data_IF_781527969704
#
_entry.id   IF_781527969704
#
_cell.length_a   1.000
_cell.length_b   1.000
_cell.length_c   1.000
_cell.angle_alpha   90.00
_cell.angle_beta   90.00
_cell.angle_gamma   90.00
#
_symmetry.space_group_name_H-M   'P 1'
#
loop_
_entity.id
_entity.type
_entity.pdbx_description
1 polymer ?
#
# COMPACT_ATOMS: atom_id res chain seq x y z
N UNK A 1 -37.64 -6.75 -50.01
CA UNK A 1 -37.04 -7.52 -49.69
C UNK A 1 -35.42 -7.72 -50.09
N UNK A 2 -34.53 -7.96 -48.82
CA UNK A 2 -33.20 -8.19 -48.51
C UNK A 2 -32.38 -6.31 -48.92
N UNK A 3 -32.82 -6.28 -47.22
CA UNK A 3 -31.26 -5.44 -47.00
C UNK A 3 -30.14 -5.89 -46.65
N UNK A 4 -29.24 -5.99 -47.75
CA UNK A 4 -27.83 -6.62 -47.60
C UNK A 4 -27.08 -5.34 -46.67
N UNK A 5 -26.66 -6.49 -45.09
CA UNK A 5 -25.43 -5.97 -44.37
C UNK A 5 -24.44 -6.94 -44.74
N UNK A 6 -23.50 -5.58 -45.23
CA UNK A 6 -22.31 -5.67 -45.57
C UNK A 6 -21.67 -5.83 -44.33
N UNK A 7 -20.74 -7.48 -43.67
CA UNK A 7 -20.02 -7.09 -42.44
C UNK A 7 -18.67 -6.82 -43.40
N UNK A 8 -18.23 -5.64 -42.63
CA UNK A 8 -16.48 -5.39 -43.06
C UNK A 8 -16.08 -5.54 -42.00
N UNK A 9 -15.11 -6.79 -41.81
CA UNK A 9 -13.82 -6.92 -40.80
C UNK A 9 -13.36 -5.92 -40.26
N UNK A 10 -13.58 -4.83 -39.25
CA UNK A 10 -12.56 -4.05 -39.28
C UNK A 10 -11.90 -5.02 -37.82
N UNK A 11 -10.63 -5.40 -38.23
CA UNK A 11 -10.03 -5.99 -37.48
C UNK A 11 -9.08 -5.19 -36.26
N UNK A 12 -10.16 -5.22 -34.96
CA UNK A 12 -8.99 -4.30 -33.60
C UNK A 12 -8.26 -4.88 -33.60
N UNK A 13 -7.19 -4.45 -33.60
CA UNK A 13 -5.57 -5.18 -32.97
C UNK A 13 -6.09 -5.11 -31.02
N UNK A 14 -6.93 -6.09 -30.79
CA UNK A 14 -6.66 -6.57 -29.55
C UNK A 14 -5.47 -6.87 -29.09
N UNK A 15 -4.60 -5.60 -28.86
CA UNK A 15 -3.45 -4.94 -28.03
C UNK A 15 -3.63 -5.23 -26.93
N UNK A 16 -3.73 -6.68 -25.88
CA UNK A 16 -3.49 -6.39 -24.62
C UNK A 16 -1.77 -5.87 -24.51
N UNK A 17 -1.91 -4.92 -24.26
CA UNK A 17 -0.74 -4.22 -23.49
C UNK A 17 -0.89 -4.31 -21.90
N UNK A 18 -1.23 -5.45 -21.36
CA UNK A 18 -1.15 -6.07 -20.01
C UNK A 18 0.27 -5.58 -19.58
N UNK A 19 0.14 -4.05 -19.82
CA UNK A 19 1.72 -3.90 -18.36
C UNK A 19 0.80 -4.30 -16.85
N UNK A 20 0.89 -5.46 -16.52
CA UNK A 20 0.92 -5.44 -15.24
C UNK A 20 2.13 -5.47 -14.78
N UNK A 21 1.60 -3.97 -14.10
CA UNK A 21 3.23 -3.69 -13.07
C UNK A 21 3.25 -5.18 -12.19
N UNK A 22 4.25 -5.75 -12.03
CA UNK A 22 4.75 -6.99 -11.51
C UNK A 22 4.64 -6.41 -10.57
N UNK A 23 3.80 -6.55 -9.27
CA UNK A 23 3.86 -6.06 -7.76
C UNK A 23 4.05 -7.21 -6.95
N UNK A 24 6.14 -7.53 -7.02
CA UNK A 24 6.29 -8.77 -5.96
C UNK A 24 5.09 -8.84 -4.75
N UNK A 25 4.97 -9.58 -4.22
CA UNK A 25 4.43 -9.90 -3.42
C UNK A 25 5.66 -9.53 -1.88
N UNK A 26 5.75 -8.40 -1.13
CA UNK A 26 6.28 -7.95 -0.47
C UNK A 26 6.32 -8.79 0.82
N UNK A 27 6.04 -9.74 1.03
CA UNK A 27 5.61 -11.02 1.96
C UNK A 27 6.75 -12.05 2.04
N UNK A 28 7.44 -12.63 1.02
CA UNK A 28 8.37 -13.40 1.05
C UNK A 28 9.59 -13.38 1.73
N UNK A 29 9.87 -13.92 2.60
CA UNK A 29 11.67 -13.81 2.99
C UNK A 29 12.56 -13.57 1.59
N UNK A 30 12.96 -11.99 1.35
CA UNK A 30 13.80 -12.18 0.13
C UNK A 30 14.60 -13.41 -0.18
N UNK A 31 13.99 -14.44 -1.16
CA UNK A 31 14.66 -15.35 -1.30
C UNK A 31 15.52 -15.15 -2.79
N UNK A 32 16.79 -14.74 -2.70
CA UNK A 32 17.54 -14.45 -4.23
C UNK A 32 17.36 -15.78 -4.87
N UNK A 33 17.19 -16.73 -4.65
CA UNK A 33 16.88 -18.12 -5.43
C UNK A 33 15.43 -18.33 -6.01
N UNK A 34 14.74 -17.40 -5.83
CA UNK A 34 13.45 -17.64 -6.11
C UNK A 34 12.86 -15.89 -6.68
N UNK A 35 13.50 -15.09 -6.35
CA UNK A 35 12.86 -14.05 -7.03
C UNK A 35 12.75 -13.77 -8.48
N UNK A 36 14.51 -13.96 -9.19
CA UNK A 36 14.45 -14.27 -10.67
C UNK A 36 13.33 -14.96 -11.25
N UNK A 37 13.34 -15.93 -10.96
CA UNK A 37 12.72 -17.23 -10.76
C UNK A 37 10.80 -16.91 -11.28
N UNK A 38 10.58 -16.06 -10.10
CA UNK A 38 9.40 -15.05 -10.13
C UNK A 38 9.04 -14.34 -11.14
N UNK A 39 9.83 -13.39 -11.50
CA UNK A 39 10.05 -12.50 -12.91
C UNK A 39 10.02 -13.09 -14.57
N UNK A 40 10.55 -14.94 -14.14
CA UNK A 40 11.25 -15.09 -15.62
C UNK A 40 11.69 -14.41 -16.71
N UNK A 41 12.33 -13.39 -16.75
CA UNK A 41 12.73 -11.91 -17.40
C UNK A 41 14.04 -11.84 -16.77
N UNK A 42 15.12 -11.72 -17.91
CA UNK A 42 16.31 -11.27 -17.69
C UNK A 42 16.08 -9.26 -17.94
N UNK A 43 16.67 -9.32 -16.55
CA UNK A 43 16.96 -7.33 -16.50
C UNK A 43 17.19 -6.97 -15.05
N UNK A 44 17.40 -5.96 -15.01
CA UNK A 44 17.89 -4.95 -13.49
C UNK A 44 16.24 -4.81 -13.06
N UNK A 45 16.27 -4.99 -11.64
CA UNK A 45 15.09 -4.72 -10.49
C UNK A 45 15.00 -4.46 -9.49
N UNK A 46 14.47 -3.19 -9.01
CA UNK A 46 14.86 -2.59 -7.69
C UNK A 46 15.06 -4.13 -6.72
N UNK A 47 15.61 -3.27 -5.81
CA UNK A 47 15.33 -4.32 -5.24
C UNK A 47 14.63 -4.28 -3.49
N UNK A 48 14.18 -4.67 -3.36
CA UNK A 48 12.90 -4.98 -2.21
C UNK A 48 13.44 -4.26 -0.97
N UNK A 49 13.16 -3.23 -0.66
CA UNK A 49 13.43 -2.35 0.66
C UNK A 49 14.63 -1.69 1.08
N UNK A 50 15.50 -1.18 -0.19
CA UNK A 50 16.56 -1.08 0.03
C UNK A 50 17.14 -0.48 -1.46
N UNK A 51 16.68 1.11 -2.16
CA UNK A 51 16.89 1.80 -3.01
C UNK A 51 18.18 1.45 -2.91
N UNK A 52 19.01 1.28 -2.74
CA UNK A 52 20.62 1.48 -3.01
C UNK A 52 20.94 0.32 -3.72
N UNK A 53 20.34 -0.41 -4.23
CA UNK A 53 20.46 -2.28 -4.28
C UNK A 53 19.58 -2.05 -5.38
N UNK A 54 19.79 -2.70 -6.48
CA UNK A 54 19.20 -3.54 -7.46
C UNK A 54 19.62 -4.94 -7.37
N UNK A 55 18.74 -5.73 -8.10
CA UNK A 55 18.95 -7.27 -8.77
C UNK A 55 18.73 -7.50 -10.16
N UNK A 56 20.41 -8.34 -10.74
CA UNK A 56 19.91 -7.91 -12.08
C UNK A 56 19.71 -9.78 -12.22
N UNK A 57 18.36 -10.09 -13.19
CA UNK A 57 18.31 -11.65 -13.42
C UNK A 57 19.02 -11.88 -14.87
N UNK A 58 19.91 -12.83 -14.84
CA UNK A 58 20.26 -13.61 -16.28
C UNK A 58 19.79 -15.27 -16.17
N UNK A 59 19.12 -15.68 -16.78
CA UNK A 59 18.68 -17.33 -16.82
C UNK A 59 18.39 -17.62 -14.98
N UNK A 60 17.32 -17.13 -14.96
CA UNK A 60 16.61 -17.35 -13.22
C UNK A 60 17.79 -17.15 -12.12
N UNK A 61 19.02 -16.73 -12.79
CA UNK A 61 19.94 -16.63 -11.43
C UNK A 61 20.22 -14.71 -11.23
N UNK A 62 20.04 -14.59 -9.81
CA UNK A 62 19.82 -13.15 -9.18
C UNK A 62 21.40 -13.13 -8.94
N UNK A 63 21.75 -11.72 -9.33
CA UNK A 63 22.77 -11.18 -8.65
C UNK A 63 22.57 -10.04 -8.11
N UNK A 64 23.61 -9.40 -6.71
CA UNK A 64 22.64 -7.84 -6.37
C UNK A 64 23.74 -7.13 -6.44
N UNK A 65 23.93 -6.16 -6.73
CA UNK A 65 24.68 -4.88 -6.88
C UNK A 65 23.89 -4.24 -5.85
N UNK A 66 24.93 -3.18 -5.61
CA UNK A 66 24.68 -1.48 -4.91
C UNK A 66 25.14 -0.94 -6.00
N UNK A 67 24.34 0.45 -6.15
CA UNK A 67 24.45 1.91 -6.65
C UNK A 67 26.17 2.37 -5.55
N UNK A 68 26.42 2.93 -6.20
CA UNK A 68 27.34 3.45 -5.41
C UNK A 68 27.15 4.87 -4.31
N UNK A 69 27.49 5.09 -3.27
CA UNK A 69 27.18 5.79 -2.24
C UNK A 69 26.38 6.88 -2.14
N UNK A 70 24.80 7.26 -2.10
CA UNK A 70 23.85 8.11 -2.02
C UNK A 70 23.10 7.98 -3.21
N UNK A 71 23.40 7.22 -3.98
CA UNK A 71 22.71 6.57 -5.23
C UNK A 71 21.24 5.63 -4.85
N UNK A 72 20.41 5.60 -5.83
CA UNK A 72 19.26 4.67 -5.38
C UNK A 72 19.01 4.31 -7.09
N UNK A 73 18.59 3.07 -7.23
CA UNK A 73 18.18 2.18 -8.46
C UNK A 73 16.98 3.22 -8.96
N UNK A 74 16.79 3.25 -10.39
CA UNK A 74 15.75 3.84 -10.75
C UNK A 74 15.34 3.06 -11.82
N UNK A 75 14.32 1.72 -11.71
CA UNK A 75 14.13 1.12 -12.82
C UNK A 75 13.28 1.79 -14.54
N UNK A 76 12.97 2.85 -13.91
CA UNK A 76 12.28 3.55 -15.49
C UNK A 76 13.31 4.31 -16.37
N UNK A 77 14.49 4.18 -16.10
CA UNK A 77 16.01 4.73 -16.45
C UNK A 77 17.13 3.72 -16.41
N UNK A 78 16.47 2.32 -15.80
CA UNK A 78 17.68 1.44 -15.73
C UNK A 78 19.27 1.79 -15.09
N UNK A 79 19.10 2.65 -14.03
CA UNK A 79 20.47 3.19 -13.88
C UNK A 79 20.39 4.03 -12.01
N UNK A 80 21.62 4.05 -11.77
CA UNK A 80 21.56 4.34 -10.51
C UNK A 80 21.24 5.80 -10.27
N UNK A 81 20.41 6.69 -9.88
CA UNK A 81 20.45 8.31 -9.73
C UNK A 81 20.13 8.79 -8.57
N UNK A 82 20.30 10.09 -8.40
CA UNK A 82 20.28 10.64 -6.77
C UNK A 82 18.72 10.31 -6.15
N UNK A 83 19.11 10.08 -4.97
CA UNK A 83 17.66 10.14 -3.68
C UNK A 83 16.89 10.69 -4.10
N UNK A 84 16.50 11.60 -4.49
CA UNK A 84 15.53 12.78 -5.05
C UNK A 84 14.70 12.64 -6.10
N UNK A 85 15.51 11.93 -7.09
CA UNK A 85 14.80 11.69 -8.57
C UNK A 85 14.55 10.07 -8.88
N UNK A 86 14.17 9.46 -7.60
CA UNK A 86 13.26 8.17 -7.39
C UNK A 86 12.35 8.38 -6.53
N UNK A 87 11.18 7.60 -6.62
CA UNK A 87 10.06 7.28 -5.47
C UNK A 87 10.39 5.85 -4.88
N UNK A 88 11.03 5.64 -4.06
CA UNK A 88 11.63 4.86 -2.90
C UNK A 88 10.85 4.48 -2.01
N UNK A 89 10.45 3.17 -2.43
CA UNK A 89 9.38 2.87 -0.85
C UNK A 89 10.22 2.39 -0.15
N UNK A 90 10.47 3.25 1.40
CA UNK A 90 10.90 2.60 2.47
C UNK A 90 10.23 2.15 3.69
N UNK A 91 10.46 0.80 4.36
CA UNK A 91 9.82 0.38 5.70
C UNK A 91 10.36 1.60 6.33
N UNK A 92 9.10 2.08 7.27
CA UNK A 92 9.63 3.21 8.12
C UNK A 92 9.02 2.56 9.38
N UNK A 93 8.07 1.75 9.81
CA UNK A 93 7.96 1.15 10.79
C UNK A 93 7.42 -0.58 11.00
N UNK A 94 7.82 -1.24 11.76
CA UNK A 94 7.23 -2.85 11.65
C UNK A 94 6.17 -2.93 13.28
N UNK A 95 4.90 -3.79 12.61
CA UNK A 95 4.49 -4.64 13.55
C UNK A 95 3.70 -3.44 14.83
N UNK A 96 3.23 -2.63 14.00
CA UNK A 96 2.42 -1.35 14.67
C UNK A 96 1.06 -2.08 14.45
N UNK A 97 0.39 -2.18 15.54
CA UNK A 97 -0.92 -2.64 16.04
C UNK A 97 -1.79 -1.49 16.25
N UNK A 98 -3.16 -1.82 15.72
CA UNK A 98 -4.28 -0.87 15.85
C UNK A 98 -5.60 -1.99 16.28
N UNK A 99 -6.51 -1.39 17.11
CA UNK A 99 -7.71 -1.90 17.25
C UNK A 99 -9.10 -1.31 16.82
N UNK A 100 -10.41 -1.56 16.53
CA UNK A 100 -11.46 -1.42 16.00
C UNK A 100 -12.30 -0.52 17.48
N UNK A 101 -11.82 -0.12 18.27
CA UNK A 101 -12.30 0.27 19.42
C UNK A 101 -11.40 0.84 20.86
N UNK A 102 -12.34 1.20 21.53
CA UNK A 102 -11.21 1.80 22.58
C UNK A 102 -10.05 2.96 22.49
N UNK A 103 -10.32 3.86 21.70
CA UNK A 103 -9.18 4.31 21.64
C UNK A 103 -7.97 3.91 20.87
N UNK A 104 -7.78 2.81 20.45
CA UNK A 104 -6.89 1.58 20.11
C UNK A 104 -5.82 2.15 19.16
N UNK A 105 -5.72 2.83 18.76
CA UNK A 105 -5.10 3.37 17.77
C UNK A 105 -3.05 2.90 17.97
N UNK A 106 -2.61 2.52 16.49
CA UNK A 106 -1.68 2.20 16.53
C UNK A 106 -0.72 3.96 16.18
N UNK A 107 0.66 3.51 16.74
CA UNK A 107 1.14 4.65 16.02
C UNK A 107 2.69 4.51 16.03
N UNK A 108 3.59 5.27 14.56
CA UNK A 108 4.81 5.06 14.27
C UNK A 108 5.20 6.45 14.37
N UNK A 109 6.42 7.03 14.02
CA UNK A 109 7.57 7.69 14.14
C UNK A 109 8.34 8.06 12.89
N UNK A 110 8.00 9.17 12.37
CA UNK A 110 8.56 10.12 11.21
C UNK A 110 9.77 9.86 11.38
N UNK A 111 10.88 9.08 10.40
CA UNK A 111 12.66 9.16 10.53
C UNK A 111 13.06 9.85 10.08
N UNK A 112 12.48 10.30 8.79
CA UNK A 112 13.26 12.08 8.23
C UNK A 112 11.89 13.26 7.69
N UNK A 113 12.39 14.10 7.87
CA UNK A 113 11.01 15.36 7.48
C UNK A 113 11.04 14.94 5.76
N UNK A 114 9.97 15.77 5.16
CA UNK A 114 9.66 15.80 3.78
C UNK A 114 8.42 15.95 3.53
N UNK A 115 8.03 15.32 1.68
CA UNK A 115 6.45 15.29 1.31
C UNK A 115 6.04 13.50 1.30
N UNK A 116 5.65 13.76 2.81
CA UNK A 116 4.34 11.99 2.56
C UNK A 116 3.66 11.88 1.04
N UNK A 117 4.09 10.97 -0.13
CA UNK A 117 3.48 10.56 -0.99
C UNK A 117 2.76 9.44 -1.50
N UNK A 118 3.15 8.72 -0.62
CA UNK A 118 2.36 6.95 -0.12
C UNK A 118 2.19 6.50 0.76
N UNK A 119 1.82 5.90 1.21
CA UNK A 119 1.64 5.15 2.83
C UNK A 119 1.15 3.64 1.89
N UNK A 120 1.71 2.77 2.55
CA UNK A 120 1.63 1.16 2.07
C UNK A 120 1.50 0.94 3.64
N UNK A 121 0.58 0.12 4.09
CA UNK A 121 0.45 -1.00 5.30
C UNK A 121 0.48 -2.11 4.58
N UNK A 122 1.19 -3.14 5.63
CA UNK A 122 1.01 -4.48 4.93
C UNK A 122 1.14 -5.47 6.44
N UNK A 123 -0.34 -6.53 6.12
CA UNK A 123 -0.85 -7.18 6.66
C UNK A 123 0.39 -8.20 7.47
N UNK A 124 0.51 -7.95 8.77
CA UNK A 124 1.38 -8.61 9.64
C UNK A 124 0.70 -10.05 10.68
N UNK A 125 -0.23 -9.49 11.02
CA UNK A 125 -1.09 -10.34 12.04
C UNK A 125 -2.30 -9.76 12.64
N UNK A 126 -2.96 -10.68 12.97
CA UNK A 126 -4.50 -9.66 13.37
C UNK A 126 -5.78 -9.68 12.58
N UNK A 127 -6.96 -8.83 12.88
CA UNK A 127 -7.67 -8.44 12.10
C UNK A 127 -8.15 -7.64 13.06
N UNK A 128 -9.26 -6.57 12.27
CA UNK A 128 -10.20 -5.85 13.16
C UNK A 128 -11.75 -6.61 12.11
N UNK A 129 -12.66 -5.80 13.33
CA UNK A 129 -13.88 -6.12 12.79
C UNK A 129 -15.03 -5.98 13.86
N UNK A 130 -16.19 -5.27 12.66
CA UNK A 130 -17.32 -4.42 13.26
C UNK A 130 -18.10 -4.83 13.70
N UNK A 131 -18.30 -6.36 13.91
CA UNK A 131 -19.28 -7.67 14.76
C UNK A 131 -18.44 -8.48 15.07
N UNK A 132 -17.98 -8.17 16.42
CA UNK A 132 -17.70 -9.18 17.23
C UNK A 132 -18.33 -11.01 17.22
N UNK A 133 -20.03 -10.74 16.44
CA UNK A 133 -20.17 -12.22 16.92
C UNK A 133 -20.40 -13.43 15.91
N UNK A 134 -19.67 -12.45 14.83
CA UNK A 134 -19.60 -12.78 13.27
C UNK A 134 -18.15 -12.62 12.60
N UNK A 135 -17.80 -14.28 12.62
CA UNK A 135 -16.29 -14.05 12.19
C UNK A 135 -16.41 -13.21 10.65
N UNK A 136 -17.19 -13.55 9.66
CA UNK A 136 -17.51 -13.00 8.08
C UNK A 136 -17.22 -11.65 8.35
N UNK A 137 -17.27 -10.92 9.76
CA UNK A 137 -17.07 -9.47 9.63
C UNK A 137 -15.32 -9.47 9.92
N UNK A 138 -14.36 -10.24 10.05
CA UNK A 138 -13.05 -9.97 9.87
C UNK A 138 -12.50 -9.26 8.66
N UNK A 139 -11.93 -8.55 8.98
CA UNK A 139 -10.77 -8.01 8.07
C UNK A 139 -9.61 -7.63 8.01
N UNK A 140 -8.78 -6.90 7.41
CA UNK A 140 -7.23 -5.86 7.07
C UNK A 140 -7.83 -4.90 7.37
N UNK A 141 -8.78 -4.43 6.66
CA UNK A 141 -8.75 -2.73 6.24
C UNK A 141 -9.78 -2.10 6.62
N UNK A 142 -11.38 -2.84 7.09
CA UNK A 142 -12.16 -1.91 7.14
C UNK A 142 -13.32 -3.43 8.30
N UNK A 143 -14.21 -3.92 7.01
CA UNK A 143 -15.14 -4.63 7.74
C UNK A 143 -15.54 -5.63 6.95
N UNK A 144 -15.92 -7.14 6.88
CA UNK A 144 -16.08 -8.25 5.96
C UNK A 144 -17.53 -8.39 5.32
N UNK A 145 -18.57 -7.60 6.16
CA UNK A 145 -19.86 -7.59 6.04
C UNK A 145 -20.29 -7.08 5.11
N UNK A 146 -19.52 -5.94 4.51
CA UNK A 146 -20.19 -5.14 3.11
C UNK A 146 -19.16 -5.79 1.77
N UNK A 147 -19.38 -5.20 0.65
CA UNK A 147 -18.95 -4.78 -0.72
C UNK A 147 -17.89 -4.96 -0.72
N UNK A 148 -16.94 -5.75 -0.97
CA UNK A 148 -15.68 -5.56 -1.63
C UNK A 148 -15.12 -4.25 -1.79
N UNK A 149 -14.05 -3.52 -1.34
CA UNK A 149 -13.65 -2.14 -1.67
C UNK A 149 -14.87 -0.84 -1.42
N UNK A 150 -15.33 -1.43 -0.97
CA UNK A 150 -16.71 0.14 -0.40
C UNK A 150 -16.78 -0.03 1.34
N UNK A 151 -16.34 -1.11 2.00
CA UNK A 151 -15.94 -0.83 3.63
C UNK A 151 -14.43 -0.94 3.74
N UNK A 152 -13.81 -0.51 3.75
CA UNK A 152 -12.49 0.24 4.46
C UNK A 152 -13.00 1.11 5.42
N UNK A 153 -12.17 1.10 6.24
CA UNK A 153 -12.27 1.84 7.84
C UNK A 153 -10.97 2.34 8.07
N UNK A 154 -9.65 1.75 7.93
CA UNK A 154 -8.34 1.75 8.24
C UNK A 154 -8.06 3.55 7.64
N UNK A 155 -7.82 4.10 8.08
CA UNK A 155 -7.47 5.85 7.97
C UNK A 155 -5.82 6.20 9.22
N UNK A 156 -5.19 6.82 8.71
CA UNK A 156 -4.16 7.44 9.06
C UNK A 156 -4.07 9.08 9.22
N UNK A 157 -3.65 9.56 10.06
CA UNK A 157 -3.98 10.66 11.09
C UNK A 157 -2.64 11.38 12.13
N UNK A 158 -2.36 12.69 11.76
CA UNK A 158 -1.59 13.23 12.93
C UNK A 158 -2.11 12.77 14.35
N UNK A 159 -1.08 13.03 15.10
CA UNK A 159 -1.43 13.63 16.38
C UNK A 159 -2.81 14.18 17.09
N UNK A 160 -3.04 15.13 16.37
CA UNK A 160 -4.04 15.87 17.06
C UNK A 160 -5.81 15.05 16.24
N UNK A 161 -5.13 14.16 15.46
CA UNK A 161 -6.41 13.70 14.90
C UNK A 161 -6.80 13.99 13.83
N UNK A 162 -6.23 15.05 12.69
CA UNK A 162 -6.10 15.94 11.53
C UNK A 162 -5.67 14.24 10.73
N UNK A 163 -7.10 14.14 9.80
CA UNK A 163 -6.55 12.71 8.60
C UNK A 163 -5.89 13.17 7.32
N UNK A 164 -4.83 12.30 7.08
CA UNK A 164 -3.55 12.38 6.59
C UNK A 164 -4.16 11.17 5.31
N UNK A 165 -4.35 10.35 5.78
CA UNK A 165 -4.92 9.39 4.93
C UNK A 165 -6.14 8.06 5.32
N UNK A 166 -7.79 7.86 4.05
CA UNK A 166 -7.40 8.58 2.43
C UNK A 166 -7.46 9.91 2.95
N UNK A 167 -6.73 10.87 1.42
CA UNK A 167 -6.70 12.24 1.42
C UNK A 167 -7.93 12.48 1.32
N UNK A 168 -9.18 12.13 0.73
CA UNK A 168 -10.27 11.95 0.56
C UNK A 168 -11.18 12.26 2.05
N UNK A 169 -12.37 12.76 1.91
CA UNK A 169 -13.22 12.76 3.19
C UNK A 169 -13.55 11.31 3.73
N UNK A 170 -13.58 11.22 4.66
CA UNK A 170 -14.06 9.87 5.39
C UNK A 170 -15.72 9.87 5.72
N UNK A 171 -16.03 9.05 5.44
CA UNK A 171 -17.59 8.55 5.82
C UNK A 171 -17.91 9.20 7.19
N UNK A 172 -19.09 9.48 7.54
CA UNK A 172 -19.59 10.17 9.15
C UNK A 172 -19.41 8.60 9.99
N UNK A 173 -19.81 7.52 9.05
CA UNK A 173 -19.76 6.36 10.06
C UNK A 173 -18.09 5.66 9.75
N UNK A 174 -17.22 6.36 9.66
CA UNK A 174 -15.97 6.23 9.82
C UNK A 174 -15.89 4.85 8.50
N UNK A 175 -16.40 5.08 7.55
CA UNK A 175 -16.40 4.00 6.43
C UNK A 175 -15.67 5.07 5.01
N UNK A 176 -15.00 4.22 3.86
CA UNK A 176 -14.58 4.63 2.57
C UNK A 176 -14.34 3.71 1.78
N UNK A 177 -14.91 4.23 0.44
CA UNK A 177 -14.78 3.20 -0.37
C UNK A 177 -13.10 3.53 -1.44
N UNK A 178 -12.59 2.55 -1.53
CA UNK A 178 -11.40 2.31 -2.61
C UNK A 178 -11.31 1.01 -3.56
N UNK A 179 -11.43 1.81 -4.75
CA UNK A 179 -11.87 0.56 -5.65
C UNK A 179 -10.31 -0.04 -6.15
N UNK A 180 -10.66 -1.19 -6.54
CA UNK A 180 -9.41 -2.19 -6.77
C UNK A 180 -8.38 -2.54 -5.45
N UNK A 181 -8.95 -2.25 -4.32
CA UNK A 181 -8.47 -2.79 -2.86
C UNK A 181 -9.64 -3.45 -1.85
N UNK A 182 -8.89 -4.59 -1.50
CA UNK A 182 -9.92 -5.70 -1.17
C UNK A 182 -9.74 -5.58 0.34
N UNK A 183 -10.69 -5.53 1.47
CA UNK A 183 -10.42 -5.44 3.11
C UNK A 183 -9.37 -6.64 3.34
N UNK A 184 -9.39 -7.88 2.35
CA UNK A 184 -8.24 -9.05 2.67
C UNK A 184 -6.98 -8.60 2.15
N UNK A 185 -6.88 -7.79 1.45
CA UNK A 185 -5.71 -7.73 0.54
C UNK A 185 -4.77 -7.48 1.47
N UNK A 186 -3.59 -8.39 1.39
CA UNK A 186 -2.36 -8.26 2.55
C UNK A 186 -1.81 -7.24 2.42
N UNK A 187 -1.95 -5.73 1.54
CA UNK A 187 -1.60 -4.54 1.43
C UNK A 187 -2.87 -3.73 1.15
N UNK A 188 -2.26 -2.60 1.81
CA UNK A 188 -3.68 -1.40 1.60
C UNK A 188 -2.48 -0.40 1.17
N UNK A 189 -2.32 0.16 0.26
CA UNK A 189 -1.90 1.56 -0.59
C UNK A 189 -2.66 2.66 -0.75
N UNK A 190 -2.29 3.51 -0.08
CA UNK A 190 -2.95 5.19 -0.10
C UNK A 190 -2.10 5.96 -0.38
N UNK A 191 -2.45 7.07 -1.83
CA UNK A 191 -1.75 7.71 -2.37
C UNK A 191 -2.21 8.94 -2.03
N UNK A 192 -1.04 9.96 -1.93
CA UNK A 192 -1.21 11.36 -2.22
C UNK A 192 -1.30 11.80 -3.62
N UNK A 193 -2.38 12.18 -4.70
CA UNK A 193 -1.91 12.28 -5.75
C UNK A 193 -2.21 13.87 -5.34
N UNK A 194 -2.73 14.87 -4.48
CA UNK A 194 -2.74 16.17 -5.23
C UNK A 194 -2.51 16.99 -3.97
N UNK A 195 -2.25 16.45 -2.82
CA UNK A 195 -1.12 17.11 -1.78
C UNK A 195 0.11 17.13 -1.19
N UNK A 196 0.84 18.14 -1.05
CA UNK A 196 2.09 17.79 -0.42
C UNK A 196 2.30 17.94 1.25
N UNK A 197 1.46 16.59 1.47
CA UNK A 197 1.84 16.29 3.12
C UNK A 197 2.70 16.45 3.46
N UNK A 198 3.25 17.32 4.10
CA UNK A 198 4.50 17.83 4.80
C UNK A 198 4.24 17.17 6.14
N UNK A 199 6.02 16.18 6.44
CA UNK A 199 5.95 15.69 7.73
C UNK A 199 7.04 16.36 8.26
N UNK A 200 7.54 16.14 9.54
CA UNK A 200 8.81 16.28 10.30
C UNK A 200 9.18 15.05 10.99
N UNK A 201 10.43 15.10 10.71
CA UNK A 201 11.02 13.71 11.83
C UNK A 201 10.82 13.77 12.86
N UNK A 202 10.20 12.93 13.38
CA UNK A 202 9.95 13.16 15.20
C UNK A 202 8.77 13.24 15.58
N UNK A 203 7.89 13.74 13.93
CA UNK A 203 5.97 13.84 14.03
C UNK A 203 5.91 12.02 13.99
N UNK A 204 4.82 11.47 15.10
CA UNK A 204 3.89 10.50 15.31
C UNK A 204 3.12 10.65 14.68
N UNK A 205 2.18 9.57 13.82
CA UNK A 205 1.64 9.57 12.80
C UNK A 205 0.84 7.87 13.65
N UNK A 206 -0.50 8.01 13.52
CA UNK A 206 -1.62 7.27 13.98
C UNK A 206 -2.19 6.65 12.97
N UNK A 207 -2.12 4.70 13.15
CA UNK A 207 -3.80 4.39 12.55
C UNK A 207 -4.03 3.87 13.45
N UNK A 208 -5.56 4.36 12.75
CA UNK A 208 -7.05 4.24 13.28
C UNK A 208 -7.65 2.85 12.46
N UNK A 209 -8.58 2.59 13.57
CA UNK A 209 -10.36 2.30 12.82
C UNK A 209 -11.05 3.17 12.92
N UNK A 210 -11.83 3.69 11.30
CA UNK A 210 -12.29 4.93 11.41
C UNK A 210 -13.45 5.07 12.03
N UNK A 211 -14.65 3.99 12.49
CA UNK A 211 -15.68 3.96 13.78
C UNK A 211 -14.59 4.75 15.03
N UNK A 212 -13.71 4.11 15.55
CA UNK A 212 -12.57 4.61 16.35
C UNK A 212 -12.23 5.79 16.61
N UNK A 213 -12.41 6.00 15.74
CA UNK A 213 -11.62 7.76 15.36
C UNK A 213 -12.93 8.33 15.25
N UNK A 214 -14.31 7.94 14.79
CA UNK A 214 -15.00 9.34 14.95
C UNK A 214 -15.92 9.25 15.82
N UNK A 215 -15.38 8.34 16.81
CA UNK A 215 -16.07 7.55 18.17
C UNK A 215 -17.94 7.76 17.84
N UNK A 216 -18.38 6.82 16.69
CA UNK A 216 -19.50 6.62 16.77
C UNK A 216 -20.05 5.54 17.82
N UNK A 217 -20.76 5.95 18.75
CA UNK A 217 -21.70 4.77 20.31
C UNK A 217 -21.53 3.44 19.52
N UNK A 218 -21.26 3.18 18.22
CA UNK A 218 -21.19 1.80 17.51
C UNK A 218 -20.28 0.85 17.62
N UNK A 219 -19.54 1.17 18.40
CA UNK A 219 -17.87 0.48 18.46
C UNK A 219 -18.31 -0.57 19.57
N UNK A 220 -19.42 -0.45 20.44
CA UNK A 220 -19.53 -1.74 21.39
C UNK A 220 -19.21 -3.32 20.98
N UNK A 221 -19.97 -3.76 19.44
CA UNK A 221 -19.44 -4.97 19.07
C UNK A 221 -18.29 -5.14 18.14
N UNK A 222 -17.43 -4.10 17.99
CA UNK A 222 -16.39 -3.76 17.08
C UNK A 222 -14.94 -4.68 17.95
N UNK A 223 -14.41 -4.97 17.41
CA UNK A 223 -13.53 -5.97 18.22
C UNK A 223 -12.15 -6.38 17.24
N UNK A 224 -11.03 -7.00 17.81
CA UNK A 224 -10.00 -7.08 17.08
C UNK A 224 -8.65 -6.63 17.05
N UNK A 225 -7.44 -7.04 16.96
CA UNK A 225 -6.03 -6.11 16.76
C UNK A 225 -5.46 -6.75 15.99
N UNK A 226 -4.91 -5.97 15.02
CA UNK A 226 -4.92 -5.86 13.23
C UNK A 226 -2.86 -5.01 13.77
N UNK A 227 -2.09 -5.84 13.64
CA UNK A 227 -0.45 -5.44 13.20
C UNK A 227 -0.12 -5.04 11.66
N UNK A 228 0.44 -4.33 11.54
CA UNK A 228 1.24 -4.10 10.18
C UNK A 228 2.66 -3.67 10.21
N UNK A 229 3.21 -3.82 9.08
CA UNK A 229 4.26 -3.22 8.80
C UNK A 229 4.10 -1.90 7.98
N UNK A 230 4.54 -0.30 8.28
CA UNK A 230 4.62 0.52 7.43
C UNK A 230 5.34 0.73 6.21
N UNK A 231 5.32 0.87 5.43
CA UNK A 231 6.00 1.66 4.20
C UNK A 231 5.68 2.79 3.87
N UNK A 232 6.43 4.03 3.30
CA UNK A 232 6.08 5.24 2.86
C UNK A 232 7.47 5.44 1.68
N UNK A 233 6.59 6.41 0.43
CA UNK A 233 7.45 6.93 -0.51
C UNK A 233 7.40 8.33 0.31
N UNK A 234 9.02 9.07 1.11
CA UNK A 234 9.10 10.25 1.43
C UNK A 234 10.04 11.06 0.53
N UNK A 235 9.45 12.07 -0.37
CA UNK A 235 10.16 12.93 -1.32
C UNK A 235 11.21 13.84 -0.34
N UNK A 236 12.20 14.25 -0.73
CA UNK A 236 12.86 14.98 0.02
C UNK A 236 12.63 16.66 -0.74
N UNK A 237 12.59 17.37 -0.10
CA UNK A 237 12.54 19.07 0.12
C UNK A 237 14.05 19.33 -0.69
#
# INVERSE_FOLDING_TARGET
MAFKYSFILLALCIGYCSAQAGLIPIDAPFNADTFCKQISRDGNYPFPNDCSKFASCTGDIATFQSCSADLFYNPASDNCVFQKDVECLHRIAENVCYKAKDSGFGHFTIPRSGTLRQLTLQHKSGFVSCDASNSAAESFWGCGLGFRSVQMATVVTRQNNTLLFPFFALGTDGYYGLARTDFRSRTLTLYNFDGEIQITKGEKIRIWHGEDLVNQGEEGNNSGEHCVDVWAVLKRE
#
